data_IF_198029924869
#
_entry.id   IF_198029924869
#
_cell.length_a   1.000
_cell.length_b   1.000
_cell.length_c   1.000
_cell.angle_alpha   90.00
_cell.angle_beta   90.00
_cell.angle_gamma   90.00
#
_symmetry.space_group_name_H-M   'P 1'
#
loop_
_entity.id
_entity.type
_entity.pdbx_description
1 polymer ?
#
# COMPACT_ATOMS: atom_id res chain seq x y z
N UNK A 1 2.07 -14.89 -22.83
CA UNK A 1 1.54 -13.34 -22.15
C UNK A 1 1.06 -14.19 -21.07
N UNK A 2 0.88 -15.32 -20.58
CA UNK A 2 0.12 -15.95 -19.18
C UNK A 2 0.79 -15.78 -18.06
N UNK A 3 2.38 -15.51 -18.13
CA UNK A 3 3.03 -15.14 -16.77
C UNK A 3 3.26 -13.65 -16.18
N UNK A 4 3.13 -12.74 -17.15
CA UNK A 4 3.11 -11.16 -17.14
C UNK A 4 1.78 -11.00 -15.89
N UNK A 5 0.75 -11.71 -16.87
CA UNK A 5 -0.44 -11.60 -16.11
C UNK A 5 -0.60 -12.47 -14.62
N UNK A 6 0.06 -13.36 -14.27
CA UNK A 6 0.19 -13.51 -13.05
C UNK A 6 1.38 -12.97 -11.79
N UNK A 7 2.53 -12.25 -12.59
CA UNK A 7 3.14 -11.08 -11.94
C UNK A 7 2.32 -9.88 -11.58
N UNK A 8 1.50 -9.64 -12.33
CA UNK A 8 0.06 -8.92 -12.25
C UNK A 8 -0.40 -8.94 -10.95
N UNK A 9 -0.63 -8.02 -9.69
CA UNK A 9 -1.17 -8.26 -8.65
C UNK A 9 -2.79 -8.76 -8.75
N UNK A 10 -2.98 -9.65 -7.97
CA UNK A 10 -4.67 -9.96 -8.17
C UNK A 10 -5.33 -8.90 -7.17
N UNK A 11 -6.56 -8.67 -7.52
CA UNK A 11 -7.26 -7.64 -6.84
C UNK A 11 -7.25 -8.33 -5.23
N UNK A 12 -6.94 -7.48 -4.43
CA UNK A 12 -6.83 -7.86 -3.04
C UNK A 12 -8.13 -8.57 -2.50
N UNK A 13 -9.47 -8.26 -2.81
CA UNK A 13 -10.40 -8.97 -2.57
C UNK A 13 -10.83 -10.09 -3.61
N UNK A 14 -10.05 -10.93 -4.21
CA UNK A 14 -10.46 -11.97 -4.99
C UNK A 14 -9.66 -12.95 -4.72
N UNK A 15 -9.00 -12.56 -3.51
CA UNK A 15 -8.43 -13.59 -2.35
C UNK A 15 -8.80 -14.15 -0.99
N UNK A 16 -10.22 -13.05 -0.68
CA UNK A 16 -11.03 -13.55 0.33
C UNK A 16 -12.54 -14.29 -0.45
N UNK A 17 -12.53 -15.53 -0.20
CA UNK A 17 -13.74 -15.83 -0.39
C UNK A 17 -14.90 -16.16 0.08
N UNK A 18 -15.48 -14.47 0.20
CA UNK A 18 -16.82 -14.04 0.82
C UNK A 18 -17.20 -13.16 -0.27
N UNK A 19 -19.04 -13.00 -0.02
CA UNK A 19 -19.49 -11.48 0.06
C UNK A 19 -19.64 -11.04 -1.71
N UNK A 20 -18.23 -10.18 -1.75
CA UNK A 20 -17.89 -10.11 -3.19
C UNK A 20 -18.44 -10.64 -4.45
N UNK A 21 -18.16 -11.83 -4.66
CA UNK A 21 -18.66 -12.71 -5.40
C UNK A 21 -19.97 -12.71 -5.78
N UNK A 22 -20.57 -12.36 -5.01
CA UNK A 22 -22.45 -12.19 -4.71
C UNK A 22 -22.55 -11.07 -5.53
N UNK A 23 -22.47 -10.05 -5.10
CA UNK A 23 -22.08 -8.21 -5.47
C UNK A 23 -21.96 -8.69 -7.31
N UNK A 24 -20.93 -9.32 -7.37
CA UNK A 24 -20.54 -9.50 -9.02
C UNK A 24 -21.36 -10.26 -9.98
N UNK A 25 -22.52 -10.56 -9.43
CA UNK A 25 -23.23 -11.32 -10.28
C UNK A 25 -24.41 -10.06 -10.64
N UNK A 26 -24.66 -8.99 -10.10
CA UNK A 26 -25.55 -7.81 -10.39
C UNK A 26 -24.49 -6.97 -10.76
N UNK A 27 -23.22 -7.08 -10.91
CA UNK A 27 -22.36 -5.92 -12.07
C UNK A 27 -21.65 -6.53 -13.53
N UNK A 28 -21.89 -7.31 -13.56
CA UNK A 28 -21.66 -8.08 -14.82
C UNK A 28 -22.43 -8.25 -16.33
N UNK A 29 -23.54 -7.24 -16.80
CA UNK A 29 -23.68 -7.24 -17.36
C UNK A 29 -23.35 -5.35 -18.22
N UNK A 30 -22.60 -5.40 -18.78
CA UNK A 30 -22.79 -5.79 -20.50
C UNK A 30 -21.39 -5.77 -21.03
N UNK A 31 -21.40 -7.05 -22.18
CA UNK A 31 -20.50 -7.12 -22.56
C UNK A 31 -20.39 -8.77 -22.78
N UNK A 32 -21.48 -9.59 -23.21
CA UNK A 32 -22.01 -10.65 -23.81
C UNK A 32 -21.84 -10.55 -25.40
N UNK A 33 -20.61 -10.71 -25.76
CA UNK A 33 -20.96 -10.66 -27.50
C UNK A 33 -21.14 -12.71 -27.62
N UNK A 34 -22.52 -11.95 -28.22
CA UNK A 34 -24.02 -13.17 -28.65
C UNK A 34 -23.11 -14.18 -30.05
N UNK A 35 -22.62 -15.20 -29.02
CA UNK A 35 -22.17 -15.90 -30.41
C UNK A 35 -23.13 -17.53 -29.90
N UNK A 36 -23.93 -17.18 -30.74
CA UNK A 36 -25.28 -17.74 -31.05
C UNK A 36 -25.41 -19.22 -31.99
N UNK A 37 -24.45 -20.48 -32.04
CA UNK A 37 -25.41 -22.01 -31.84
C UNK A 37 -24.73 -23.01 -31.17
N UNK A 38 -25.42 -23.47 -30.45
CA UNK A 38 -26.36 -24.95 -30.52
C UNK A 38 -25.39 -26.35 -30.73
N UNK A 39 -25.62 -27.20 -29.95
CA UNK A 39 -26.57 -27.64 -29.38
C UNK A 39 -26.41 -29.32 -29.14
N UNK A 40 -26.41 -29.74 -27.99
CA UNK A 40 -26.15 -30.68 -27.08
C UNK A 40 -26.54 -31.34 -25.83
N UNK A 41 -27.71 -31.96 -25.18
CA UNK A 41 -27.96 -32.59 -24.81
C UNK A 41 -27.85 -32.53 -23.27
N UNK A 42 -28.91 -32.80 -22.11
CA UNK A 42 -28.87 -34.21 -20.91
C UNK A 42 -28.16 -33.09 -19.64
N UNK A 43 -29.19 -32.61 -18.94
CA UNK A 43 -30.33 -32.57 -17.70
C UNK A 43 -29.70 -33.93 -17.13
N UNK A 44 -29.04 -34.01 -15.43
CA UNK A 44 -29.12 -34.72 -14.52
C UNK A 44 -28.77 -33.90 -13.27
N UNK A 45 -29.73 -34.14 -12.33
CA UNK A 45 -30.27 -33.33 -10.37
C UNK A 45 -29.36 -34.63 -9.88
N UNK A 46 -28.65 -34.04 -9.04
CA UNK A 46 -28.35 -34.50 -7.95
C UNK A 46 -27.77 -33.72 -6.53
N UNK A 47 -28.57 -32.95 -5.87
CA UNK A 47 -28.99 -33.57 -4.85
C UNK A 47 -27.53 -32.74 -3.82
N UNK A 48 -28.00 -31.60 -2.93
CA UNK A 48 -27.51 -31.09 -1.47
C UNK A 48 -26.73 -32.30 -0.68
N UNK A 49 -25.12 -32.32 -0.71
CA UNK A 49 -25.04 -32.62 0.62
C UNK A 49 -24.12 -31.24 1.40
N UNK A 50 -24.61 -31.09 2.74
CA UNK A 50 -23.81 -30.36 3.84
C UNK A 50 -22.21 -31.26 3.95
N UNK A 51 -21.57 -30.71 4.51
CA UNK A 51 -20.37 -31.18 5.09
C UNK A 51 -20.70 -30.50 6.65
N UNK A 52 -20.62 -32.06 7.06
CA UNK A 52 -19.96 -31.38 8.66
C UNK A 52 -19.34 -31.18 9.67
N UNK A 53 -18.69 -30.25 9.48
CA UNK A 53 -17.45 -29.82 10.50
C UNK A 53 -17.19 -30.73 11.25
N UNK A 54 -15.64 -31.19 11.56
CA UNK A 54 -14.80 -32.34 12.83
C UNK A 54 -14.71 -31.27 14.01
N UNK A 55 -14.82 -31.99 15.02
CA UNK A 55 -14.46 -30.94 16.14
C UNK A 55 -13.14 -30.36 16.05
N UNK A 56 -12.84 -29.58 17.22
CA UNK A 56 -12.35 -28.39 17.22
C UNK A 56 -11.48 -29.15 18.47
N UNK A 57 -9.62 -29.31 18.43
CA UNK A 57 -9.35 -29.96 19.62
C UNK A 57 -8.17 -29.02 19.94
N UNK A 58 -7.96 -27.84 21.04
CA UNK A 58 -7.53 -26.84 21.40
C UNK A 58 -5.79 -27.30 21.39
N UNK A 59 -4.73 -26.57 20.63
CA UNK A 59 -3.49 -27.31 21.30
C UNK A 59 -2.98 -26.69 22.80
N UNK A 60 -2.15 -27.83 23.53
CA UNK A 60 -1.72 -27.34 24.47
C UNK A 60 -0.36 -26.21 24.67
N UNK A 61 -0.81 -25.18 25.39
CA UNK A 61 0.51 -24.32 25.86
C UNK A 61 1.50 -25.08 27.11
N UNK A 62 2.68 -25.57 26.61
CA UNK A 62 3.79 -24.93 27.62
C UNK A 62 4.67 -24.09 27.16
N UNK A 63 5.01 -23.32 28.34
CA UNK A 63 6.01 -21.98 28.23
C UNK A 63 7.57 -22.57 28.51
N UNK A 64 8.59 -22.19 27.74
CA UNK A 64 9.87 -22.19 27.94
C UNK A 64 10.72 -20.55 26.88
N UNK A 65 11.25 -20.44 27.40
CA UNK A 65 11.76 -19.23 27.27
C UNK A 65 12.98 -19.48 26.69
N UNK A 66 14.16 -19.00 25.77
CA UNK A 66 15.41 -18.76 25.93
C UNK A 66 16.42 -17.43 26.08
N UNK A 67 16.78 -17.49 27.49
CA UNK A 67 17.57 -16.35 27.38
C UNK A 67 18.50 -15.59 26.49
N UNK A 68 18.73 -14.94 26.16
CA UNK A 68 19.27 -14.25 24.97
C UNK A 68 20.66 -13.42 25.89
N UNK A 69 21.78 -14.58 26.32
CA UNK A 69 22.91 -14.00 26.64
C UNK A 69 23.46 -12.74 25.57
N UNK A 70 24.14 -11.58 26.26
CA UNK A 70 25.02 -10.53 25.63
C UNK A 70 26.37 -11.00 25.34
N UNK A 71 26.29 -11.22 24.19
CA UNK A 71 27.62 -11.51 23.27
C UNK A 71 28.28 -10.23 22.92
N UNK A 72 29.24 -9.75 22.84
CA UNK A 72 30.35 -9.12 23.16
C UNK A 72 30.47 -8.48 21.78
N UNK A 73 30.78 -7.68 21.32
CA UNK A 73 31.56 -6.78 19.95
C UNK A 73 32.68 -7.45 19.75
N UNK A 74 32.51 -7.82 18.47
CA UNK A 74 33.95 -8.53 17.23
C UNK A 74 33.70 -7.10 16.18
N UNK A 75 34.08 -6.07 16.05
CA UNK A 75 34.15 -5.37 14.68
C UNK A 75 34.89 -6.35 13.97
N UNK A 76 34.57 -6.84 12.72
CA UNK A 76 34.65 -6.49 11.65
C UNK A 76 34.09 -6.42 10.45
N UNK A 77 34.37 -5.35 9.24
CA UNK A 77 33.76 -4.65 8.18
C UNK A 77 33.45 -6.17 7.38
N UNK A 78 31.96 -6.44 7.04
CA UNK A 78 31.91 -7.29 6.13
C UNK A 78 30.68 -6.16 5.51
N UNK A 79 31.22 -4.95 4.81
CA UNK A 79 30.03 -4.03 4.07
C UNK A 79 30.44 -5.02 2.62
N UNK A 80 28.70 -5.02 2.31
CA UNK A 80 28.83 -5.97 1.23
C UNK A 80 28.96 -4.82 0.14
N UNK A 81 30.52 -5.11 -0.53
CA UNK A 81 31.11 -4.07 -1.39
C UNK A 81 31.05 -4.81 -2.74
N UNK A 82 30.71 -3.12 -3.30
CA UNK A 82 30.28 -3.45 -4.87
C UNK A 82 31.22 -4.47 -5.69
N UNK A 83 32.72 -4.12 -5.47
CA UNK A 83 33.05 -5.49 -5.62
C UNK A 83 32.95 -6.13 -6.46
N UNK A 84 32.59 -7.01 -5.58
CA UNK A 84 31.57 -8.79 -5.30
C UNK A 84 30.62 -8.88 -6.08
N UNK A 85 30.04 -7.96 -7.12
CA UNK A 85 28.51 -7.85 -7.90
C UNK A 85 28.92 -8.40 -9.05
N UNK A 86 28.44 -9.53 -10.24
CA UNK A 86 27.54 -10.02 -9.69
C UNK A 86 27.34 -11.36 -8.87
N UNK A 87 27.24 -12.04 -8.02
CA UNK A 87 27.30 -13.48 -7.31
C UNK A 87 27.53 -14.27 -8.40
N UNK A 88 28.59 -15.29 -8.25
CA UNK A 88 28.47 -16.71 -8.82
C UNK A 88 27.36 -17.32 -9.26
N UNK A 89 26.94 -17.51 -10.09
CA UNK A 89 25.88 -18.33 -10.80
C UNK A 89 25.82 -20.00 -10.24
N UNK A 90 25.09 -20.29 -9.79
CA UNK A 90 24.61 -21.77 -8.79
C UNK A 90 24.78 -22.55 -10.43
N UNK A 91 25.27 -23.72 -10.66
CA UNK A 91 24.87 -24.53 -11.56
C UNK A 91 23.87 -25.39 -11.41
N UNK A 92 22.65 -24.91 -11.38
CA UNK A 92 21.27 -26.30 -11.16
C UNK A 92 21.27 -26.80 -12.92
N UNK A 93 21.50 -27.96 -13.17
CA UNK A 93 21.53 -28.68 -13.78
C UNK A 93 19.98 -28.87 -14.05
N UNK A 94 19.43 -28.77 -15.37
CA UNK A 94 18.26 -29.22 -16.17
C UNK A 94 17.22 -28.62 -15.99
N UNK A 95 16.98 -27.41 -16.97
CA UNK A 95 15.26 -26.86 -17.21
C UNK A 95 15.52 -25.91 -18.21
N UNK A 96 14.28 -27.00 -19.49
CA UNK A 96 13.85 -26.79 -20.62
C UNK A 96 14.33 -24.99 -21.21
N UNK A 97 14.84 -25.35 -21.83
CA UNK A 97 15.51 -24.08 -23.10
C UNK A 97 14.53 -22.80 -23.42
N UNK A 98 13.37 -23.30 -22.88
CA UNK A 98 12.64 -21.92 -23.02
C UNK A 98 12.38 -20.76 -21.66
N UNK A 99 13.02 -21.17 -20.35
CA UNK A 99 13.62 -20.24 -19.49
C UNK A 99 15.01 -19.92 -19.51
N UNK A 100 15.91 -20.22 -20.35
CA UNK A 100 17.15 -20.12 -20.42
C UNK A 100 17.26 -18.73 -21.26
N UNK A 101 16.10 -18.35 -22.30
CA UNK A 101 16.63 -16.92 -22.84
C UNK A 101 16.21 -15.99 -22.15
N UNK A 102 15.42 -16.36 -20.67
CA UNK A 102 14.68 -15.29 -20.45
C UNK A 102 15.81 -14.87 -19.19
N UNK A 103 16.31 -15.42 -18.21
CA UNK A 103 17.41 -15.80 -17.63
C UNK A 103 18.52 -15.02 -18.29
N UNK A 104 18.61 -15.07 -19.67
CA UNK A 104 19.99 -14.49 -20.10
C UNK A 104 19.56 -13.50 -20.60
N UNK A 105 18.52 -12.79 -20.76
CA UNK A 105 18.44 -11.66 -21.39
C UNK A 105 18.05 -10.59 -19.73
N UNK A 106 17.68 -11.14 -18.68
CA UNK A 106 17.68 -10.44 -17.43
C UNK A 106 18.38 -10.31 -16.83
N UNK A 107 19.23 -11.20 -16.90
CA UNK A 107 20.94 -11.49 -16.48
C UNK A 107 22.35 -10.34 -17.68
N UNK A 108 22.05 -10.45 -18.71
CA UNK A 108 22.52 -9.28 -19.83
C UNK A 108 21.74 -7.47 -19.31
N UNK A 109 20.58 -7.90 -19.47
CA UNK A 109 20.10 -6.39 -18.82
C UNK A 109 20.60 -5.53 -17.89
N UNK A 110 20.43 -6.57 -16.77
CA UNK A 110 21.14 -6.32 -15.40
C UNK A 110 22.71 -5.86 -15.59
N UNK A 111 23.36 -7.03 -16.10
CA UNK A 111 24.81 -6.39 -16.14
C UNK A 111 25.38 -5.16 -16.86
N UNK A 112 24.39 -5.04 -18.01
CA UNK A 112 24.75 -3.68 -19.01
C UNK A 112 24.41 -2.69 -18.25
N UNK A 113 23.21 -2.38 -17.36
CA UNK A 113 22.81 -1.57 -16.58
C UNK A 113 23.80 -1.60 -15.26
N UNK A 114 24.55 -2.09 -15.12
CA UNK A 114 25.78 -2.29 -14.15
C UNK A 114 27.38 -2.18 -14.58
N UNK A 115 27.08 -2.24 -15.48
CA UNK A 115 28.91 -2.21 -16.87
C UNK A 115 28.35 -0.30 -16.88
N UNK A 116 27.07 0.23 -17.00
CA UNK A 116 26.73 1.83 -17.37
C UNK A 116 26.97 2.44 -16.33
N UNK A 117 26.35 2.04 -15.17
CA UNK A 117 27.04 2.65 -13.45
C UNK A 117 27.85 2.15 -12.91
N UNK A 118 29.27 1.47 -13.31
CA UNK A 118 30.69 1.56 -13.15
C UNK A 118 31.63 2.49 -14.23
N UNK A 119 30.96 2.81 -15.64
CA UNK A 119 31.66 3.96 -16.29
C UNK A 119 31.35 5.00 -16.06
N UNK A 120 29.93 4.87 -15.31
CA UNK A 120 29.18 6.35 -14.96
C UNK A 120 30.21 6.99 -13.99
N UNK A 121 30.65 6.17 -12.51
CA UNK A 121 31.48 6.22 -11.57
C UNK A 121 32.62 7.25 -11.74
N UNK A 122 33.21 6.49 -12.84
CA UNK A 122 34.72 6.95 -13.07
C UNK A 122 34.76 8.64 -14.20
N UNK A 123 33.50 8.51 -14.97
CA UNK A 123 33.11 9.79 -15.15
C UNK A 123 33.12 11.14 -14.26
N UNK A 124 31.93 10.43 -12.95
CA UNK A 124 31.96 11.53 -12.04
C UNK A 124 32.85 11.73 -11.02
N UNK A 125 33.87 10.61 -10.34
CA UNK A 125 34.31 11.11 -9.61
C UNK A 125 35.94 12.42 -10.24
N UNK A 126 36.24 11.82 -11.59
CA UNK A 126 36.94 12.89 -12.59
C UNK A 126 36.37 14.48 -12.38
N UNK A 127 35.04 14.48 -12.83
CA UNK A 127 34.67 15.11 -13.44
C UNK A 127 33.70 16.71 -12.18
N UNK A 128 33.07 15.76 -11.43
CA UNK A 128 31.69 16.39 -10.27
C UNK A 128 32.36 15.96 -8.99
N UNK A 129 33.57 15.86 -8.12
CA UNK A 129 33.42 15.25 -6.67
C UNK A 129 32.44 15.30 -5.72
N UNK A 130 31.81 16.38 -5.96
CA UNK A 130 30.87 17.00 -4.75
C UNK A 130 30.01 16.29 -5.09
N UNK A 131 29.21 15.76 -6.79
CA UNK A 131 28.27 14.82 -7.12
C UNK A 131 28.31 13.29 -6.43
N UNK A 132 29.46 12.75 -5.80
CA UNK A 132 29.92 11.40 -5.28
C UNK A 132 28.98 11.33 -4.45
N UNK A 133 28.64 11.94 -3.59
CA UNK A 133 27.39 11.62 -2.02
C UNK A 133 26.39 11.29 -2.87
N UNK A 134 25.79 12.37 -4.15
CA UNK A 134 24.59 11.68 -4.51
C UNK A 134 24.57 10.84 -4.85
N UNK A 135 25.34 10.34 -5.84
CA UNK A 135 25.63 9.00 -6.70
C UNK A 135 25.85 7.87 -5.94
N UNK A 136 26.46 7.84 -4.63
CA UNK A 136 26.39 6.56 -3.81
C UNK A 136 25.17 6.79 -2.82
N UNK A 137 24.18 7.78 -2.77
CA UNK A 137 22.81 7.39 -2.42
C UNK A 137 21.99 6.65 -3.16
N UNK A 138 22.08 7.17 -4.32
CA UNK A 138 21.75 6.70 -5.79
C UNK A 138 21.57 4.99 -5.66
N UNK A 139 22.87 5.04 -5.55
CA UNK A 139 23.64 3.44 -5.65
C UNK A 139 23.44 2.40 -4.60
N UNK A 140 23.27 2.89 -3.40
CA UNK A 140 22.25 2.40 -2.33
C UNK A 140 21.07 2.05 -2.75
N UNK A 141 19.99 2.69 -3.40
CA UNK A 141 18.87 2.89 -3.51
C UNK A 141 18.70 1.72 -4.64
N UNK A 142 19.48 1.70 -5.56
CA UNK A 142 19.12 0.44 -6.44
C UNK A 142 19.20 -0.52 -5.91
N UNK A 143 20.19 -0.55 -4.61
CA UNK A 143 20.41 -2.26 -3.94
C UNK A 143 18.92 -2.52 -3.29
N UNK A 144 18.97 -1.22 -2.53
CA UNK A 144 17.10 -1.41 -1.27
C UNK A 144 16.11 -2.06 -2.67
N UNK A 145 16.20 -0.96 -3.33
CA UNK A 145 15.08 -1.33 -4.63
C UNK A 145 15.10 -2.53 -4.70
N UNK A 146 16.05 -3.33 -5.50
CA UNK A 146 16.24 -4.55 -5.81
C UNK A 146 16.06 -5.25 -4.92
N UNK A 147 16.18 -5.65 -3.58
CA UNK A 147 15.48 -6.65 -2.35
C UNK A 147 14.48 -5.98 -2.15
N UNK A 148 14.04 -4.81 -2.31
CA UNK A 148 12.42 -4.85 -1.99
C UNK A 148 11.97 -5.64 -2.97
N UNK A 149 12.25 -5.45 -4.24
CA UNK A 149 11.31 -5.92 -5.38
C UNK A 149 11.39 -7.65 -5.58
N UNK A 150 12.76 -8.07 -4.62
CA UNK A 150 12.77 -9.18 -4.83
C UNK A 150 11.99 -10.33 -4.17
N UNK A 151 11.47 -8.75 -2.57
CA UNK A 151 10.71 -9.42 -0.93
C UNK A 151 9.02 -9.37 -2.02
N UNK A 152 8.83 -8.81 -2.61
CA UNK A 152 8.08 -8.29 -2.93
C UNK A 152 6.91 -9.38 -4.19
N UNK A 153 8.17 -9.80 -5.06
CA UNK A 153 7.75 -10.92 -5.89
C UNK A 153 7.22 -12.57 -4.66
N UNK A 154 8.50 -12.53 -3.55
CA UNK A 154 7.74 -13.54 -2.63
C UNK A 154 6.92 -13.55 -2.06
N UNK A 155 6.35 -12.42 -1.82
CA UNK A 155 4.72 -11.97 -0.56
C UNK A 155 3.68 -12.38 -2.32
N UNK A 156 4.05 -11.58 -3.75
CA UNK A 156 2.82 -11.76 -4.24
C UNK A 156 2.48 -13.08 -4.82
N UNK A 157 3.58 -14.27 -4.31
CA UNK A 157 3.28 -15.63 -4.71
C UNK A 157 2.79 -16.10 -3.47
N UNK A 158 3.32 -15.99 -1.99
CA UNK A 158 2.16 -16.41 -1.12
C UNK A 158 0.62 -15.81 -1.04
N UNK A 159 0.57 -14.75 -1.51
CA UNK A 159 -0.64 -13.91 -1.56
C UNK A 159 -1.72 -14.58 -2.51
N UNK A 160 -0.99 -14.92 -3.48
CA UNK A 160 -1.86 -15.78 -4.86
C UNK A 160 -1.90 -17.43 -4.41
N UNK A 161 -1.29 -17.65 -3.43
CA UNK A 161 -0.97 -19.49 -3.57
C UNK A 161 -1.55 -19.87 -2.22
N UNK A 162 -1.48 -19.28 -0.93
CA UNK A 162 -1.99 -19.34 0.22
C UNK A 162 -3.40 -19.22 0.47
N UNK A 163 -4.18 -20.01 1.01
CA UNK A 163 -5.43 -19.75 1.25
C UNK A 163 -5.89 -18.66 2.18
N UNK A 164 -4.74 -18.15 2.81
CA UNK A 164 -5.56 -16.86 3.90
C UNK A 164 -4.64 -15.72 3.06
N UNK A 165 -4.28 -16.01 1.89
CA UNK A 165 -4.57 -14.51 1.54
C UNK A 165 -3.32 -13.44 1.64
N UNK A 166 -3.99 -12.44 1.51
CA UNK A 166 -3.33 -11.20 2.64
C UNK A 166 -3.13 -11.40 4.37
N UNK A 167 -4.24 -12.13 4.83
CA UNK A 167 -4.10 -12.68 6.63
C UNK A 167 -2.84 -13.13 6.84
N UNK A 168 -2.07 -13.98 5.96
CA UNK A 168 -0.94 -14.10 5.96
C UNK A 168 0.11 -13.42 5.97
N UNK A 169 0.28 -12.20 5.98
CA UNK A 169 0.91 -11.31 6.07
C UNK A 169 1.12 -10.60 6.99
N UNK A 170 2.43 -10.20 7.32
CA UNK A 170 2.82 -9.30 8.39
C UNK A 170 2.34 -7.91 8.05
N UNK A 171 2.45 -6.58 8.87
CA UNK A 171 2.06 -5.60 8.50
C UNK A 171 3.08 -4.80 7.74
N UNK A 172 4.97 -4.90 7.59
CA UNK A 172 5.90 -4.80 7.19
C UNK A 172 5.40 -5.18 5.71
N UNK A 173 5.38 -6.71 5.50
CA UNK A 173 4.82 -7.29 4.05
C UNK A 173 3.71 -6.69 3.34
N UNK A 174 2.93 -6.25 4.06
CA UNK A 174 1.38 -5.87 3.63
C UNK A 174 1.71 -4.47 2.90
N UNK A 175 2.54 -3.61 3.89
CA UNK A 175 3.49 -1.98 3.60
C UNK A 175 3.81 -1.84 2.30
N UNK A 176 5.15 -3.05 2.44
CA UNK A 176 5.72 -3.10 0.76
C UNK A 176 5.31 -3.63 -0.44
N UNK A 177 3.85 -4.87 -0.24
CA UNK A 177 2.67 -5.12 -1.29
C UNK A 177 2.14 -4.07 -1.87
N UNK A 178 1.43 -3.19 -0.97
CA UNK A 178 0.83 -1.99 -0.92
C UNK A 178 2.15 -0.73 -1.79
N UNK A 179 3.21 -0.75 -1.73
CA UNK A 179 3.70 0.37 -2.34
C UNK A 179 4.79 0.19 -3.90
N UNK A 180 5.39 -1.13 -3.70
CA UNK A 180 5.61 -1.61 -4.53
C UNK A 180 5.50 -1.74 -5.97
N UNK A 181 4.47 -1.85 -5.98
CA UNK A 181 3.68 -2.21 -8.02
C UNK A 181 3.89 -0.31 -7.49
N UNK A 182 3.90 0.83 -7.21
CA UNK A 182 3.30 2.20 -7.66
C UNK A 182 5.27 2.38 -7.52
N UNK A 183 6.20 2.02 -6.66
CA UNK A 183 7.74 2.46 -6.55
C UNK A 183 8.05 2.21 -8.39
N UNK A 184 7.69 0.59 -8.57
CA UNK A 184 7.66 0.05 -9.53
C UNK A 184 7.45 0.64 -11.20
N UNK A 185 6.44 0.81 -11.26
CA UNK A 185 6.17 1.74 -12.17
C UNK A 185 6.31 3.14 -12.30
N UNK A 186 6.89 4.07 -11.24
CA UNK A 186 7.49 5.53 -11.06
C UNK A 186 8.76 5.28 -11.70
N UNK A 187 9.70 4.03 -11.30
CA UNK A 187 11.22 4.28 -11.37
C UNK A 187 11.07 3.93 -13.07
N UNK A 188 10.67 2.31 -13.21
CA UNK A 188 10.16 2.21 -14.62
C UNK A 188 10.73 2.89 -16.17
N UNK A 189 10.22 3.55 -16.17
CA UNK A 189 10.46 4.55 -17.07
C UNK A 189 12.15 5.48 -17.39
N UNK A 190 12.23 5.55 -16.07
CA UNK A 190 13.78 6.14 -16.20
C UNK A 190 14.75 5.25 -16.19
N UNK A 191 14.22 4.30 -15.73
CA UNK A 191 15.55 2.83 -15.98
C UNK A 191 15.67 2.75 -17.36
N UNK A 192 14.44 2.77 -18.43
CA UNK A 192 14.43 2.69 -19.68
C UNK A 192 15.32 3.68 -20.50
N UNK A 193 14.88 4.52 -19.98
CA UNK A 193 15.52 5.91 -21.16
C UNK A 193 17.10 6.11 -20.46
N UNK A 194 17.54 5.59 -19.52
CA UNK A 194 19.06 5.42 -18.35
C UNK A 194 19.77 4.22 -19.70
N UNK A 195 18.80 3.26 -20.03
CA UNK A 195 19.56 1.96 -20.72
C UNK A 195 19.68 1.89 -21.93
N UNK A 196 19.09 3.62 -22.34
CA UNK A 196 20.04 4.01 -23.74
C UNK A 196 21.17 4.31 -24.06
N UNK A 197 21.64 4.43 -24.65
CA UNK A 197 22.93 4.67 -25.54
C UNK A 197 22.91 5.96 -25.88
N UNK A 198 23.69 7.23 -25.59
CA UNK A 198 24.14 8.60 -25.73
C UNK A 198 22.86 9.31 -24.85
N UNK A 199 21.78 8.54 -24.96
CA UNK A 199 20.36 9.07 -23.61
C UNK A 199 20.98 9.56 -22.45
N UNK A 200 21.27 8.28 -22.07
CA UNK A 200 21.05 7.54 -20.51
C UNK A 200 22.21 9.53 -20.02
N UNK A 201 23.29 9.81 -21.00
CA UNK A 201 24.45 10.55 -20.64
C UNK A 201 23.55 12.02 -20.09
N UNK A 202 22.33 11.93 -21.28
CA UNK A 202 21.89 13.34 -20.60
C UNK A 202 20.46 13.62 -19.95
N UNK A 203 19.81 12.27 -19.49
CA UNK A 203 18.86 11.71 -18.97
C UNK A 203 18.95 11.95 -17.08
N UNK A 204 20.40 11.54 -16.83
CA UNK A 204 20.97 11.07 -15.87
C UNK A 204 20.81 12.50 -14.79
N UNK A 205 21.72 13.49 -15.10
CA UNK A 205 21.43 14.83 -14.96
C UNK A 205 20.04 15.41 -14.43
N UNK A 206 19.26 15.00 -15.41
CA UNK A 206 17.77 15.30 -15.14
C UNK A 206 17.23 14.66 -13.91
N UNK A 207 17.60 13.26 -14.15
CA UNK A 207 16.99 12.52 -13.07
C UNK A 207 17.27 13.00 -11.60
N UNK A 208 18.76 13.23 -11.25
CA UNK A 208 19.10 13.61 -10.43
C UNK A 208 18.66 15.37 -9.82
N UNK A 209 18.77 16.20 -10.67
CA UNK A 209 17.68 17.18 -10.56
C UNK A 209 16.37 17.38 -10.09
N UNK A 210 15.88 16.38 -10.72
CA UNK A 210 14.29 16.33 -10.22
C UNK A 210 13.81 15.00 -9.42
N UNK A 211 14.43 14.18 -8.76
CA UNK A 211 14.52 12.91 -7.94
C UNK A 211 12.67 12.79 -7.33
N UNK A 212 12.02 13.67 -6.95
CA UNK A 212 10.24 13.48 -7.25
C UNK A 212 9.61 13.08 -8.15
N UNK A 213 9.94 13.05 -9.46
CA UNK A 213 9.34 12.98 -10.48
C UNK A 213 9.85 11.70 -11.35
N UNK A 214 11.09 11.29 -11.14
CA UNK A 214 11.84 9.88 -11.63
C UNK A 214 11.94 8.92 -10.92
N UNK A 215 12.15 9.35 -9.34
CA UNK A 215 12.79 8.15 -8.31
C UNK A 215 11.21 7.99 -7.70
N UNK A 216 11.63 6.89 -6.84
CA UNK A 216 10.78 6.60 -5.81
C UNK A 216 11.38 6.53 -4.66
N UNK A 217 11.31 6.65 -3.08
CA UNK A 217 11.66 6.82 -1.87
C UNK A 217 13.22 6.06 -1.42
N UNK A 218 13.35 4.90 -2.08
CA UNK A 218 14.61 4.44 -2.26
C UNK A 218 15.57 5.05 -2.56
N UNK A 219 15.66 6.42 -3.61
CA UNK A 219 16.73 6.91 -4.27
C UNK A 219 16.60 8.29 -3.46
N UNK A 220 16.15 8.41 -2.89
CA UNK A 220 16.14 9.96 -1.77
C UNK A 220 17.28 10.06 -0.45
N UNK A 221 17.66 11.13 -0.84
CA UNK A 221 18.07 11.55 0.66
C UNK A 221 17.37 11.39 1.84
N UNK A 222 17.61 11.17 3.22
CA UNK A 222 16.83 10.92 4.60
C UNK A 222 15.76 12.73 4.51
N UNK A 223 16.87 13.72 4.13
CA UNK A 223 16.12 15.04 3.84
C UNK A 223 14.88 15.04 3.07
N UNK A 224 15.28 14.58 2.07
CA UNK A 224 14.13 14.65 0.63
C UNK A 224 12.93 13.34 1.17
N UNK A 225 13.41 12.50 1.69
CA UNK A 225 12.36 11.46 1.97
C UNK A 225 11.01 12.50 3.20
N UNK A 226 12.07 13.49 4.23
CA UNK A 226 10.96 13.86 5.36
C UNK A 226 10.35 14.85 4.38
N UNK A 227 10.80 15.71 3.95
CA UNK A 227 10.38 17.03 3.15
C UNK A 227 9.56 16.40 1.82
N UNK A 228 9.78 15.42 1.01
CA UNK A 228 8.41 15.16 0.09
C UNK A 228 7.28 13.80 0.88
N UNK A 229 7.36 13.09 1.93
CA UNK A 229 6.73 12.76 2.71
C UNK A 229 5.42 13.55 2.85
N UNK A 230 6.05 14.89 3.65
CA UNK A 230 5.29 15.94 4.22
C UNK A 230 4.47 17.09 2.95
N UNK A 231 5.42 16.94 2.14
CA UNK A 231 4.52 18.01 0.79
C UNK A 231 3.63 16.82 0.07
N UNK A 232 3.89 15.48 0.66
CA UNK A 232 2.52 14.29 -0.15
C UNK A 232 1.41 14.25 0.87
N UNK A 233 1.34 14.46 1.81
CA UNK A 233 1.00 14.25 2.80
C UNK A 233 -0.18 16.02 2.81
N UNK A 234 0.45 16.81 2.78
CA UNK A 234 -0.01 18.31 2.73
C UNK A 234 -0.93 18.36 1.81
N UNK A 235 -0.68 17.94 0.05
CA UNK A 235 -1.77 18.00 -0.89
C UNK A 235 -2.60 16.92 -0.59
N UNK A 236 -2.48 15.98 0.15
CA UNK A 236 -3.56 14.70 0.37
C UNK A 236 -4.83 16.10 1.62
N UNK A 237 -4.14 16.44 2.49
CA UNK A 237 -5.10 17.15 3.65
C UNK A 237 -5.68 17.91 2.82
N UNK A 238 -5.04 19.14 1.88
CA UNK A 238 -5.93 20.05 1.11
C UNK A 238 -7.69 19.42 0.83
N UNK A 239 -7.67 17.97 0.43
CA UNK A 239 -8.93 17.39 -0.07
C UNK A 239 -9.93 17.22 1.43
N UNK A 240 -9.07 17.48 2.46
CA UNK A 240 -10.28 17.15 3.70
C UNK A 240 -11.73 17.88 4.23
N UNK A 241 -11.46 19.38 3.46
CA UNK A 241 -12.59 20.04 3.43
C UNK A 241 -13.77 19.82 2.71
N UNK A 242 -13.16 19.35 1.20
CA UNK A 242 -14.09 19.03 0.30
C UNK A 242 -14.93 17.60 0.51
N UNK A 243 -14.06 16.86 1.06
CA UNK A 243 -14.62 15.61 1.78
C UNK A 243 -15.87 15.66 2.66
N UNK A 244 -15.73 16.54 3.38
CA UNK A 244 -15.94 17.00 4.34
C UNK A 244 -17.47 17.36 4.13
N UNK A 245 -17.23 18.69 3.22
CA UNK A 245 -18.50 19.42 3.00
C UNK A 245 -19.61 18.82 2.17
N UNK A 246 -18.99 17.45 1.14
CA UNK A 246 -19.68 16.34 0.62
C UNK A 246 -20.15 15.28 1.38
N UNK A 247 -19.76 14.98 2.32
CA UNK A 247 -20.56 13.85 3.76
C UNK A 247 -21.35 15.10 4.18
N UNK A 248 -21.71 16.42 4.80
CA UNK A 248 -22.65 16.64 5.09
C UNK A 248 -23.67 17.34 4.08
N UNK A 249 -23.28 17.47 2.62
CA UNK A 249 -24.42 17.65 2.13
C UNK A 249 -25.05 16.13 1.62
N UNK A 250 -24.50 15.02 1.83
CA UNK A 250 -25.54 14.02 1.77
C UNK A 250 -26.12 13.28 2.79
N UNK A 251 -26.12 14.20 4.09
CA UNK A 251 -26.75 13.98 5.08
C UNK A 251 -28.11 13.73 4.67
N UNK A 252 -29.02 15.26 4.44
CA UNK A 252 -30.24 14.99 3.94
C UNK A 252 -31.09 13.83 3.17
N UNK A 253 -30.10 13.26 2.53
CA UNK A 253 -30.86 11.99 1.34
C UNK A 253 -30.73 10.75 2.25
N UNK A 254 -29.99 10.44 3.73
CA UNK A 254 -29.70 9.71 4.46
C UNK A 254 -30.92 9.90 5.38
N UNK A 255 -31.80 10.63 5.71
CA UNK A 255 -32.90 11.20 7.06
C UNK A 255 -33.91 9.76 7.22
N UNK A 256 -33.70 8.96 6.73
CA UNK A 256 -34.69 7.73 6.69
C UNK A 256 -33.74 6.43 7.68
N UNK A 257 -32.35 6.33 8.03
CA UNK A 257 -31.47 5.91 8.56
C UNK A 257 -31.80 6.42 9.93
N UNK A 258 -31.61 5.23 10.64
CA UNK A 258 -31.76 5.33 12.65
C UNK A 258 -30.45 5.83 13.14
N UNK A 259 -29.10 5.59 12.73
CA UNK A 259 -28.42 6.82 12.34
C UNK A 259 -28.02 8.26 12.46
N UNK A 260 -28.98 8.61 11.66
CA UNK A 260 -29.04 9.76 10.92
C UNK A 260 -28.67 10.89 11.83
N UNK A 261 -29.38 10.86 13.04
CA UNK A 261 -29.35 12.28 14.26
C UNK A 261 -28.10 11.87 14.54
N UNK A 262 -27.53 10.66 14.80
CA UNK A 262 -26.35 10.57 15.65
C UNK A 262 -24.73 11.41 14.73
N UNK A 263 -25.21 10.92 13.27
CA UNK A 263 -24.23 11.46 12.14
C UNK A 263 -24.23 12.81 11.55
N UNK A 264 -25.67 13.39 12.15
CA UNK A 264 -25.67 15.23 11.96
C UNK A 264 -24.76 15.38 13.19
N UNK A 265 -24.62 14.81 14.22
CA UNK A 265 -24.00 15.18 15.87
C UNK A 265 -23.07 15.48 15.44
N UNK A 266 -22.56 14.33 14.82
CA UNK A 266 -21.14 14.02 14.56
C UNK A 266 -20.32 14.88 13.36
N UNK A 267 -21.02 15.45 12.12
CA UNK A 267 -21.06 16.36 11.94
C UNK A 267 -21.23 17.69 12.07
N UNK A 268 -21.77 17.94 13.05
CA UNK A 268 -21.91 19.17 13.56
C UNK A 268 -20.40 19.74 14.60
N UNK A 269 -20.46 18.53 15.43
CA UNK A 269 -19.02 18.75 15.94
C UNK A 269 -17.63 18.92 15.54
N UNK A 270 -18.08 18.03 14.36
CA UNK A 270 -16.62 18.53 13.27
C UNK A 270 -16.74 19.75 12.69
N UNK A 271 -17.06 20.19 12.06
CA UNK A 271 -17.59 21.58 11.85
C UNK A 271 -17.74 22.83 12.77
N UNK A 272 -17.71 22.31 14.15
CA UNK A 272 -17.15 23.41 15.13
C UNK A 272 -15.94 23.32 16.00
N UNK A 273 -14.95 22.55 15.06
CA UNK A 273 -14.04 22.23 15.59
C UNK A 273 -13.61 20.90 16.76
N UNK A 274 -14.51 20.21 17.08
CA UNK A 274 -14.80 18.94 17.98
C UNK A 274 -14.06 18.21 17.75
N UNK A 275 -13.74 17.03 17.93
CA UNK A 275 -13.28 15.18 17.38
C UNK A 275 -14.69 14.65 18.41
N UNK A 276 -15.05 13.85 17.20
CA UNK A 276 -15.98 12.76 18.01
C UNK A 276 -15.23 11.45 18.50
N UNK A 277 -16.13 10.92 19.78
CA UNK A 277 -15.36 10.03 20.15
C UNK A 277 -15.24 8.27 19.32
N UNK A 278 -14.63 7.69 19.64
CA UNK A 278 -14.36 6.49 19.13
C UNK A 278 -15.33 5.99 18.99
N UNK A 279 -16.50 6.00 20.00
CA UNK A 279 -17.97 5.12 20.67
C UNK A 279 -18.72 5.38 19.48
N UNK A 280 -18.78 6.84 19.46
CA UNK A 280 -19.92 7.82 18.56
C UNK A 280 -19.55 7.18 17.09
N UNK A 281 -18.55 7.37 16.70
CA UNK A 281 -18.02 6.93 15.11
C UNK A 281 -18.62 5.52 14.97
N UNK A 282 -17.97 4.37 15.88
CA UNK A 282 -18.39 2.89 15.96
C UNK A 282 -20.63 2.73 15.83
N UNK A 283 -20.94 3.57 16.50
CA UNK A 283 -22.56 3.77 16.20
C UNK A 283 -23.07 4.02 15.10
N UNK A 284 -22.54 5.12 14.07
CA UNK A 284 -22.85 4.98 12.92
C UNK A 284 -21.90 4.46 12.15
N UNK A 285 -21.53 3.38 12.15
CA UNK A 285 -21.19 2.75 10.72
C UNK A 285 -22.09 2.20 10.03
N UNK A 286 -23.28 1.93 10.46
CA UNK A 286 -23.96 1.35 9.15
C UNK A 286 -24.40 2.16 8.45
N UNK A 287 -24.46 3.51 8.47
CA UNK A 287 -25.32 4.43 7.32
C UNK A 287 -24.80 4.22 6.31
N UNK A 288 -23.35 3.95 6.28
CA UNK A 288 -21.78 3.93 5.17
C UNK A 288 -22.73 2.51 4.26
N UNK A 289 -23.23 1.80 4.92
CA UNK A 289 -23.21 0.53 4.34
C UNK A 289 -24.49 0.69 2.81
N UNK A 290 -25.17 1.64 3.40
CA UNK A 290 -26.25 2.14 2.23
C UNK A 290 -26.10 3.73 1.08
N UNK A 291 -27.32 3.66 0.60
CA UNK A 291 -26.85 5.05 -0.34
C UNK A 291 -27.47 5.95 0.78
N UNK A 292 -26.85 7.01 1.02
CA UNK A 292 -25.49 8.05 -0.36
C UNK A 292 -24.68 7.57 0.28
N UNK A 293 -24.05 6.55 1.09
CA UNK A 293 -22.20 6.77 1.77
C UNK A 293 -21.86 5.68 1.18
N UNK A 294 -22.70 4.64 0.74
CA UNK A 294 -21.93 3.44 0.63
C UNK A 294 -21.09 3.56 -1.33
N UNK A 295 -20.10 2.92 -1.25
CA UNK A 295 -18.84 3.29 -2.40
C UNK A 295 -19.18 2.83 -3.56
N UNK A 296 -20.73 2.04 -3.58
CA UNK A 296 -21.18 2.12 -5.38
C UNK A 296 -22.08 3.36 -5.73
N UNK A 297 -22.87 4.00 -4.53
CA UNK A 297 -23.71 5.24 -4.74
C UNK A 297 -22.56 6.57 -4.95
N UNK A 298 -21.84 6.35 -4.58
CA UNK A 298 -20.54 7.81 -4.78
C UNK A 298 -20.47 7.69 -6.07
N UNK A 299 -20.53 9.18 -6.31
CA UNK A 299 -20.74 9.79 -7.66
C UNK A 299 -19.37 9.80 -8.09
N UNK A 300 -18.85 10.02 -9.14
CA UNK A 300 -17.56 10.11 -9.83
C UNK A 300 -16.36 11.36 -9.31
N UNK A 301 -16.99 12.71 -8.93
CA UNK A 301 -16.67 13.72 -7.85
C UNK A 301 -16.25 13.33 -6.88
N UNK A 302 -16.98 12.58 -5.68
CA UNK A 302 -16.50 12.05 -4.55
C UNK A 302 -15.68 10.57 -4.37
N UNK A 303 -15.09 9.98 -5.29
CA UNK A 303 -14.71 8.84 -5.37
C UNK A 303 -12.83 9.42 -5.88
N UNK A 304 -13.08 10.38 -6.77
CA UNK A 304 -12.14 11.08 -7.13
C UNK A 304 -11.18 11.63 -5.63
N UNK A 305 -12.22 12.61 -4.94
CA UNK A 305 -11.43 13.06 -4.00
C UNK A 305 -11.14 12.39 -2.90
N UNK A 306 -12.00 10.78 -3.03
CA UNK A 306 -11.59 10.09 -1.99
C UNK A 306 -10.40 9.84 -2.76
N UNK A 307 -10.06 9.35 -3.61
CA UNK A 307 -8.53 9.04 -3.63
C UNK A 307 -7.51 9.84 -3.85
N UNK A 308 -7.47 10.89 -3.76
CA UNK A 308 -6.73 12.30 -3.55
C UNK A 308 -6.24 12.43 -2.44
N UNK A 309 -7.27 12.21 -1.36
CA UNK A 309 -7.22 11.98 -0.08
C UNK A 309 -6.50 11.05 0.97
N UNK A 310 -6.41 9.76 0.20
CA UNK A 310 -5.63 8.34 0.64
C UNK A 310 -4.13 8.56 -0.42
N UNK A 311 -4.27 9.56 -1.11
CA UNK A 311 -2.99 9.22 -2.23
C UNK A 311 -2.92 7.85 -3.15
N UNK A 312 -4.04 7.65 -3.57
CA UNK A 312 -4.18 6.22 -4.57
C UNK A 312 -4.04 7.46 -5.92
N UNK A 313 -3.18 6.53 -6.98
CA UNK A 313 -3.14 7.65 -7.97
C UNK A 313 -4.58 7.59 -8.72
N UNK A 314 -4.75 8.27 -9.35
CA UNK A 314 -6.35 8.38 -10.27
C UNK A 314 -6.24 7.35 -12.08
N UNK A 315 -5.94 6.67 -12.27
CA UNK A 315 -5.92 5.79 -13.38
C UNK A 315 -7.50 5.49 -13.38
N UNK A 316 -8.04 4.65 -14.70
CA UNK A 316 -9.25 4.22 -14.66
C UNK A 316 -9.72 3.16 -13.55
N UNK A 317 -10.60 2.86 -13.52
CA UNK A 317 -10.78 1.86 -12.27
C UNK A 317 -10.50 2.54 -10.72
N UNK A 318 -10.85 3.82 -10.89
CA UNK A 318 -10.88 4.64 -9.26
C UNK A 318 -11.70 3.82 -8.56
N UNK A 319 -12.96 3.58 -8.77
CA UNK A 319 -13.83 2.65 -7.25
C UNK A 319 -12.83 1.38 -6.60
N UNK A 320 -12.40 0.83 -8.15
CA UNK A 320 -11.77 -0.55 -7.82
C UNK A 320 -10.50 0.01 -6.79
N UNK A 321 -9.54 0.89 -7.37
CA UNK A 321 -8.63 1.21 -6.69
C UNK A 321 -8.38 1.80 -5.39
N UNK A 322 -9.69 2.68 -4.74
CA UNK A 322 -9.98 2.92 -3.71
C UNK A 322 -10.14 1.78 -2.51
N UNK A 323 -11.05 0.72 -3.30
CA UNK A 323 -11.55 -0.38 -2.38
C UNK A 323 -10.35 -1.12 -2.28
N UNK A 324 -9.60 -1.39 -3.06
CA UNK A 324 -8.34 -1.89 -2.90
C UNK A 324 -7.27 -1.34 -2.28
N UNK A 325 -7.00 -0.25 -1.93
CA UNK A 325 -6.13 0.45 -0.55
C UNK A 325 -6.72 0.76 0.38
N UNK A 326 -7.95 0.45 0.70
CA UNK A 326 -9.03 0.67 1.95
C UNK A 326 -8.58 -1.23 2.70
N UNK A 327 -9.00 -1.73 1.76
CA UNK A 327 -9.07 -3.42 2.26
C UNK A 327 -7.86 -3.58 2.52
N UNK A 328 -5.99 -3.41 1.76
CA UNK A 328 -4.97 -3.48 1.77
C UNK A 328 -4.62 -2.71 3.78
N UNK A 329 -5.24 -1.29 3.80
CA UNK A 329 -4.89 -0.58 5.25
C UNK A 329 -5.69 -1.47 5.88
N UNK A 330 -6.83 -1.86 5.94
CA UNK A 330 -7.05 -2.53 6.82
C UNK A 330 -6.77 -3.52 7.38
N UNK A 331 -6.47 -4.12 6.19
CA UNK A 331 -5.43 -5.62 6.63
C UNK A 331 -4.37 -5.48 7.13
N UNK A 332 -3.63 -4.07 7.30
CA UNK A 332 -2.66 -3.73 8.00
C UNK A 332 -2.97 -3.51 9.19
N UNK A 333 -3.81 -2.85 9.42
CA UNK A 333 -4.53 -2.20 11.05
C UNK A 333 -4.67 -4.04 11.79
N UNK A 334 -5.00 -4.59 11.14
CA UNK A 334 -5.01 -6.37 11.54
C UNK A 334 -3.96 -7.02 12.19
N UNK A 335 -3.10 -6.65 11.18
CA UNK A 335 -1.47 -6.92 11.05
C UNK A 335 -0.98 -6.32 12.44
N UNK A 336 -1.03 -5.39 12.61
CA UNK A 336 -0.74 -4.35 13.78
C UNK A 336 -1.28 -4.80 15.15
N UNK A 337 -2.52 -5.53 14.77
CA UNK A 337 -2.96 -5.83 16.24
C UNK A 337 -2.76 -7.44 16.75
N UNK A 338 -2.31 -8.25 15.29
CA UNK A 338 -1.72 -9.52 15.12
C UNK A 338 -0.33 -9.45 15.68
N UNK A 339 0.19 -8.76 15.90
CA UNK A 339 1.67 -8.14 16.29
C UNK A 339 1.90 -7.88 17.36
N UNK A 340 0.76 -7.99 18.25
CA UNK A 340 0.75 -7.10 19.86
C UNK A 340 0.73 -5.83 19.97
N UNK A 341 -0.09 -4.90 18.50
CA UNK A 341 -0.62 -3.77 18.64
C UNK A 341 0.40 -2.58 18.72
N UNK A 342 0.16 -1.47 18.56
CA UNK A 342 0.90 -0.26 18.13
C UNK A 342 2.23 -0.39 19.16
N UNK A 343 1.87 -0.54 20.25
CA UNK A 343 3.02 -0.14 21.13
C UNK A 343 4.81 -1.04 20.87
N UNK A 344 4.17 -1.99 20.55
CA UNK A 344 4.86 -3.16 20.17
C UNK A 344 5.78 -2.68 18.50
N UNK A 345 5.58 -1.50 18.08
CA UNK A 345 5.91 -1.21 17.06
C UNK A 345 7.70 0.21 16.96
N UNK A 346 8.43 -0.50 15.97
CA UNK A 346 9.66 0.42 16.00
C UNK A 346 8.77 1.76 15.86
N UNK A 347 9.44 3.08 16.17
CA UNK A 347 8.93 4.23 15.94
C UNK A 347 8.65 4.92 14.73
N UNK A 348 9.90 4.24 13.64
CA UNK A 348 9.61 4.24 12.57
C UNK A 348 8.66 3.95 11.56
N UNK A 349 7.91 2.68 12.28
CA UNK A 349 6.88 2.15 11.87
C UNK A 349 5.59 3.05 11.96
N UNK A 350 5.57 3.55 13.65
CA UNK A 350 4.54 4.16 14.18
C UNK A 350 4.10 5.40 13.15
N UNK A 351 5.63 6.49 12.77
CA UNK A 351 5.84 7.51 12.11
C UNK A 351 4.92 7.26 10.44
N UNK A 352 5.06 5.99 9.79
CA UNK A 352 4.96 5.32 8.72
C UNK A 352 3.26 5.07 8.70
N UNK A 353 2.43 4.59 10.01
CA UNK A 353 1.77 4.31 9.91
C UNK A 353 0.54 5.49 9.80
N UNK A 354 1.37 6.50 10.63
CA UNK A 354 0.33 7.74 10.71
C UNK A 354 0.31 8.60 9.58
N UNK A 355 1.73 8.74 8.84
CA UNK A 355 1.12 9.26 7.20
C UNK A 355 0.20 8.35 6.00
N UNK A 356 0.29 6.61 6.59
CA UNK A 356 -0.52 6.41 5.85
C UNK A 356 -2.00 6.76 5.71
N UNK A 357 -2.50 6.63 6.99
CA UNK A 357 -3.50 7.19 7.55
C UNK A 357 -4.36 8.76 7.56
N UNK A 358 -3.22 9.65 7.12
CA UNK A 358 -3.57 11.28 7.50
C UNK A 358 -3.41 11.77 8.33
N UNK A 359 -2.57 11.15 9.47
CA UNK A 359 -1.98 12.11 10.36
C UNK A 359 -0.43 12.95 10.34
N UNK A 360 -0.33 13.83 10.33
CA UNK A 360 0.95 14.35 9.98
C UNK A 360 1.71 14.38 11.68
N UNK A 361 3.01 13.29 11.10
CA UNK A 361 3.61 12.98 12.61
C UNK A 361 4.97 14.03 13.46
N UNK A 362 4.85 15.24 12.09
CA UNK A 362 5.54 16.03 12.92
C UNK A 362 5.40 17.00 13.95
N UNK A 363 6.44 17.14 14.83
CA UNK A 363 6.33 17.57 16.31
C UNK A 363 5.48 16.90 17.01
N UNK A 364 5.09 15.64 16.70
CA UNK A 364 4.15 15.12 17.61
C UNK A 364 5.18 14.21 18.39
N UNK A 365 4.79 14.04 19.70
CA UNK A 365 5.43 12.91 20.68
C UNK A 365 4.88 11.61 20.52
N UNK A 366 5.88 10.69 21.14
CA UNK A 366 5.77 8.88 20.57
C UNK A 366 4.24 8.23 20.76
N UNK A 367 4.06 9.10 22.26
CA UNK A 367 2.71 8.92 23.26
C UNK A 367 1.33 9.20 22.65
N UNK A 368 1.09 10.55 22.25
CA UNK A 368 0.46 11.14 21.22
C UNK A 368 0.11 10.33 19.75
N UNK A 369 1.07 9.93 19.24
CA UNK A 369 0.93 9.31 17.85
C UNK A 369 0.55 7.88 18.29
N UNK A 370 1.09 7.46 19.42
CA UNK A 370 0.58 6.46 19.97
C UNK A 370 -0.90 6.10 20.11
N UNK A 371 -1.31 7.18 21.01
CA UNK A 371 -2.69 7.76 21.21
C UNK A 371 -3.61 7.34 20.25
N UNK A 372 -3.38 8.34 19.10
CA UNK A 372 -4.05 8.23 17.74
C UNK A 372 -4.28 7.17 16.74
N UNK A 373 -3.37 6.39 16.93
CA UNK A 373 -3.60 5.49 16.19
C UNK A 373 -4.14 4.39 16.57
N UNK A 374 -4.13 3.79 18.37
CA UNK A 374 -4.92 3.37 18.59
C UNK A 374 -6.41 3.59 18.72
N UNK A 375 -7.14 4.90 18.70
CA UNK A 375 -8.08 5.66 17.92
C UNK A 375 -8.25 4.74 17.06
N UNK A 376 -7.80 5.50 16.02
CA UNK A 376 -7.70 4.74 14.57
C UNK A 376 -7.89 3.09 14.93
N UNK A 377 -7.12 2.21 14.98
CA UNK A 377 -7.41 0.88 14.74
C UNK A 377 -8.27 0.07 15.34
N UNK A 378 -8.51 0.78 17.02
CA UNK A 378 -9.71 0.23 17.48
C UNK A 378 -11.41 0.68 16.51
N UNK A 379 -11.35 1.65 16.17
CA UNK A 379 -12.55 2.10 14.74
C UNK A 379 -12.21 0.63 13.58
N UNK A 380 -11.29 0.88 12.91
CA UNK A 380 -10.52 0.08 11.78
C UNK A 380 -11.13 -1.38 11.95
N UNK A 381 -10.26 -2.37 13.23
CA UNK A 381 -10.80 -3.24 13.26
C UNK A 381 -12.03 -3.77 13.97
N UNK A 382 -12.91 -2.74 14.52
CA UNK A 382 -14.48 -2.97 14.73
C UNK A 382 -15.41 -2.85 13.05
N UNK A 383 -14.91 -2.41 12.18
CA UNK A 383 -15.48 -2.76 10.78
C UNK A 383 -15.30 -3.43 9.66
N UNK A 384 -16.29 -4.47 9.13
CA UNK A 384 -16.15 -5.04 8.56
C UNK A 384 -16.79 -4.85 6.95
N UNK A 385 -16.47 -5.77 5.83
CA UNK A 385 -15.84 -5.57 4.09
C UNK A 385 -17.07 -4.12 4.34
N UNK A 386 -18.86 -4.34 4.78
CA UNK A 386 -19.52 -3.94 4.23
C UNK A 386 -19.58 -2.64 4.41
N UNK A 387 -18.66 -1.87 5.35
CA UNK A 387 -18.50 -0.53 6.05
C UNK A 387 -17.38 0.10 5.37
N UNK A 388 -16.71 -0.54 3.97
CA UNK A 388 -15.31 0.13 3.61
C UNK A 388 -15.45 1.15 3.36
N UNK A 389 -16.90 1.76 3.41
CA UNK A 389 -16.17 3.07 2.68
C UNK A 389 -16.72 4.28 3.91
N UNK A 390 -17.43 3.76 4.91
CA UNK A 390 -16.87 4.60 6.14
C UNK A 390 -15.22 4.64 6.43
N UNK A 391 -14.80 3.12 6.32
CA UNK A 391 -13.57 3.47 6.58
C UNK A 391 -12.78 4.33 5.63
N UNK A 392 -12.58 4.39 4.41
CA UNK A 392 -12.49 5.66 3.23
C UNK A 392 -12.74 7.27 3.69
N UNK A 393 -13.94 7.19 4.70
CA UNK A 393 -13.88 8.51 5.13
C UNK A 393 -13.28 8.75 6.79
N UNK A 394 -12.88 7.99 7.27
CA UNK A 394 -11.86 7.72 8.58
C UNK A 394 -10.70 9.43 8.75
N UNK A 395 -9.75 9.28 7.68
CA UNK A 395 -9.20 10.49 7.62
C UNK A 395 -9.66 11.97 8.33
N UNK A 396 -10.76 11.87 7.30
CA UNK A 396 -11.78 13.06 7.57
C UNK A 396 -12.21 12.98 9.14
N UNK A 397 -12.93 11.71 9.61
CA UNK A 397 -13.78 11.51 10.61
C UNK A 397 -12.81 12.05 11.69
N UNK A 398 -11.64 11.48 11.69
CA UNK A 398 -10.94 11.64 13.50
C UNK A 398 -9.43 12.51 13.18
N UNK A 399 -8.76 12.46 11.98
CA UNK A 399 -8.11 13.75 11.38
C UNK A 399 -8.69 14.93 10.91
N UNK A 400 -10.04 15.52 10.76
CA UNK A 400 -9.72 16.90 10.61
C UNK A 400 -9.58 18.38 11.23
N UNK A 401 -9.88 17.60 12.48
CA UNK A 401 -9.55 18.94 13.36
C UNK A 401 -8.37 18.90 14.33
N UNK A 402 -7.39 17.74 13.48
CA UNK A 402 -6.16 17.51 14.64
C UNK A 402 -5.26 18.75 14.10
N UNK A 403 -4.70 19.84 15.23
CA UNK A 403 -4.01 20.66 15.16
C UNK A 403 -2.36 20.41 13.46
N UNK A 404 -2.06 19.36 14.28
CA UNK A 404 -0.76 18.90 13.51
C UNK A 404 -1.08 19.14 11.82
N UNK A 405 -2.40 18.38 11.70
CA UNK A 405 -3.16 18.36 10.02
C UNK A 405 -3.17 20.31 9.61
N UNK A 406 -3.86 21.17 10.75
CA UNK A 406 -4.19 22.35 9.76
C UNK A 406 -2.68 22.90 10.29
N UNK A 407 -2.25 22.89 11.27
CA UNK A 407 -0.50 23.65 11.18
C UNK A 407 -0.04 23.21 9.37
N UNK A 408 0.34 22.10 8.97
CA UNK A 408 0.53 21.48 7.71
C UNK A 408 -0.31 22.05 6.59
N UNK A 409 -1.21 22.70 6.76
CA UNK A 409 -2.13 22.69 5.62
C UNK A 409 -2.03 24.61 5.63
N UNK A 410 -1.79 25.52 6.94
CA UNK A 410 -2.09 26.41 6.72
C UNK A 410 -1.19 27.37 7.47
N UNK A 411 -0.32 26.70 7.99
CA UNK A 411 0.96 27.58 8.90
C UNK A 411 1.68 28.24 7.40
N UNK A 412 2.00 28.54 6.67
CA UNK A 412 3.06 29.18 5.62
C UNK A 412 4.50 29.04 6.30
N UNK A 413 5.06 27.71 6.12
CA UNK A 413 6.44 27.54 5.98
C UNK A 413 6.96 28.31 5.15
#
# INVERSE_FOLDING_TARGET
MTLALRLLRRPAYLSQSSAFTLQRQQYATPLAIVIRKRSGATEKRAVEKKPQLPPIVPPKIYPAEPKHESAKSDDSDDAQSWSKWPPPAKDDKKLSSQRLSRENVEGYMFKHFFDYIKNYEKLLEKNFPSAMKLYRTYVDGVMDFYNDMKSYLKIARIVNNSPMGLKALNRKELELYMQMPRDMMKVAPALIVVALPLVGYVAMPLIFAYPQLFLCSHFWTLQQRAEFQQAILQRRLKNNKSVFRILQSKLKDAKKHESHQELQQILGMLGSGFHPSVESLLRVKDIFTQPPYDLLSLSRKQVKLLCQLHGVPTPLFKRYHLAEHAFLVHNMDLAIVREGHVHNMHPDGIRRSCYIRGLNPSNLSHEEMIAWLRNWIKISTSLEEQHISMFLYLPVLLGYNHPNNWHLIYDKS
#
